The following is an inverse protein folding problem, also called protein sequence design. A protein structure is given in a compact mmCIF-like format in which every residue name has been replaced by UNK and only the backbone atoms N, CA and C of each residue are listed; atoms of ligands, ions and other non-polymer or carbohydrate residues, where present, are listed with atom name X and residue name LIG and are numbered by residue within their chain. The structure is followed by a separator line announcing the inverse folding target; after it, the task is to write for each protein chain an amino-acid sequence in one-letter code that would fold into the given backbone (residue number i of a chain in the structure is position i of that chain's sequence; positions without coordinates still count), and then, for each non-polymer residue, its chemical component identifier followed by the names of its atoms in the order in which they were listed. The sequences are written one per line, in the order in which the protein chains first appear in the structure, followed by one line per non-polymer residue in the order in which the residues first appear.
data_IF_898801484618
#
_entry.id   IF_898801484618
#
_cell.length_a   1.000
_cell.length_b   1.000
_cell.length_c   1.000
_cell.angle_alpha   90.00
_cell.angle_beta   90.00
_cell.angle_gamma   90.00
#
_symmetry.space_group_name_H-M   'P 1'
#
loop_
_entity.id
_entity.type
_entity.pdbx_description
1 polymer ?
#
# COMPACT_ATOMS: atom_id res chain seq x y z
N UNK A 1 5.30 10.74 20.90
CA UNK A 1 6.58 9.43 20.94
C UNK A 1 5.86 8.24 20.87
N UNK A 2 6.84 7.56 19.47
CA UNK A 2 6.43 6.24 18.90
C UNK A 2 5.50 6.08 17.94
N UNK A 3 4.93 7.20 17.22
CA UNK A 3 4.74 7.12 15.74
C UNK A 3 5.51 6.61 14.53
N UNK A 4 4.71 5.49 13.74
CA UNK A 4 5.03 5.64 12.23
C UNK A 4 5.84 6.72 11.76
N UNK A 5 6.91 7.26 11.03
CA UNK A 5 7.07 8.49 10.56
C UNK A 5 7.10 8.44 9.19
N UNK A 6 5.62 9.33 8.80
CA UNK A 6 5.43 9.37 7.50
C UNK A 6 5.42 10.85 7.11
N UNK A 7 6.77 11.11 6.70
CA UNK A 7 7.48 12.43 6.28
C UNK A 7 7.30 12.70 4.85
N UNK A 8 6.55 13.39 3.84
CA UNK A 8 6.16 13.90 2.41
C UNK A 8 6.05 12.65 2.06
N UNK A 9 4.69 11.71 2.41
CA UNK A 9 4.30 10.46 2.17
C UNK A 9 5.76 9.10 2.25
N UNK A 10 6.80 9.45 2.67
CA UNK A 10 7.33 8.63 2.85
C UNK A 10 7.52 8.00 3.74
N UNK A 11 7.47 6.65 3.68
CA UNK A 11 7.35 5.88 5.02
C UNK A 11 8.62 5.34 5.44
N UNK A 12 8.95 5.45 7.00
CA UNK A 12 10.06 4.89 7.64
C UNK A 12 9.68 4.23 8.83
N UNK A 13 10.26 3.37 9.39
CA UNK A 13 9.58 2.93 10.74
C UNK A 13 10.91 3.69 11.85
N UNK A 14 9.95 3.58 12.98
CA UNK A 14 10.87 4.30 14.38
C UNK A 14 12.18 4.04 14.64
N UNK A 15 13.19 4.37 14.58
CA UNK A 15 14.62 4.76 14.91
C UNK A 15 14.81 3.39 15.45
N UNK A 16 14.02 2.87 16.58
CA UNK A 16 13.92 1.93 17.64
C UNK A 16 14.10 0.78 16.75
N UNK A 17 13.46 0.95 15.73
CA UNK A 17 13.66 -0.38 15.54
C UNK A 17 14.61 -0.93 13.38
N UNK A 18 15.20 0.37 13.69
CA UNK A 18 16.12 0.41 12.45
C UNK A 18 17.34 -0.72 12.92
N UNK A 19 17.54 -1.55 11.70
CA UNK A 19 18.56 -2.64 11.45
C UNK A 19 17.77 -4.37 12.20
N UNK A 20 16.50 -4.00 12.34
CA UNK A 20 15.83 -5.21 12.21
C UNK A 20 15.31 -5.83 10.80
N UNK A 21 15.34 -6.87 10.67
CA UNK A 21 14.70 -8.05 9.31
C UNK A 21 13.16 -7.37 9.19
N UNK A 22 13.14 -7.28 7.60
CA UNK A 22 12.03 -7.22 7.42
C UNK A 22 10.82 -8.17 7.86
N UNK A 23 10.91 -9.33 7.86
CA UNK A 23 10.06 -10.37 8.11
C UNK A 23 9.73 -10.13 9.55
N UNK A 24 10.30 -9.71 10.30
CA UNK A 24 10.05 -9.26 11.94
C UNK A 24 9.59 -8.13 12.25
N UNK A 25 9.76 -7.21 10.85
CA UNK A 25 8.65 -5.45 10.49
C UNK A 25 7.39 -5.72 10.60
N UNK A 26 7.18 -6.27 9.52
CA UNK A 26 5.38 -7.01 8.64
C UNK A 26 5.14 -8.14 9.94
N UNK A 27 3.81 -8.09 10.32
CA UNK A 27 3.09 -9.33 11.01
C UNK A 27 2.08 -9.56 10.21
N UNK A 28 1.20 -10.60 10.48
CA UNK A 28 0.09 -10.79 9.88
C UNK A 28 -0.53 -11.34 11.00
N UNK A 29 -2.10 -10.86 11.53
CA UNK A 29 -2.76 -10.84 13.13
C UNK A 29 -4.00 -12.48 12.24
N UNK A 30 -3.31 -12.96 13.57
CA UNK A 30 -3.61 -14.21 13.51
C UNK A 30 -5.56 -14.29 13.40
N UNK A 31 -6.13 -13.21 14.21
CA UNK A 31 -7.38 -12.97 14.28
C UNK A 31 -7.99 -12.68 12.51
N UNK A 32 -7.57 -11.46 12.16
CA UNK A 32 -8.21 -10.66 10.76
C UNK A 32 -7.27 -11.91 10.10
N UNK A 33 -6.23 -11.80 10.01
CA UNK A 33 -5.10 -12.72 9.07
C UNK A 33 -4.70 -11.52 7.83
N UNK A 34 -4.92 -9.69 8.45
CA UNK A 34 -4.21 -9.27 7.62
C UNK A 34 -3.20 -8.79 8.04
N UNK A 35 -1.99 -8.21 7.09
CA UNK A 35 -0.95 -7.60 7.38
C UNK A 35 -0.81 -6.40 7.80
N UNK A 36 -0.08 -5.98 9.29
CA UNK A 36 0.60 -4.81 10.12
C UNK A 36 2.00 -4.59 9.83
N UNK A 37 2.53 -3.13 9.97
CA UNK A 37 3.33 -3.05 10.33
C UNK A 37 3.29 -2.60 11.76
N UNK A 38 5.03 -2.88 11.91
CA UNK A 38 5.46 -2.98 13.37
C UNK A 38 5.26 -1.58 14.32
N UNK A 39 5.13 -1.83 15.77
CA UNK A 39 4.61 -0.14 15.92
C UNK A 39 5.08 -0.20 17.79
N UNK A 40 5.76 0.99 17.70
CA UNK A 40 6.56 1.17 18.66
C UNK A 40 6.38 1.62 20.11
N UNK A 41 5.10 2.45 19.69
CA UNK A 41 4.32 2.19 20.99
C UNK A 41 3.70 1.08 22.06
N UNK A 42 3.99 0.18 21.04
CA UNK A 42 2.74 -1.27 21.27
C UNK A 42 3.57 -2.00 21.44
N UNK A 43 4.75 -2.00 21.13
CA UNK A 43 5.73 -3.24 21.79
C UNK A 43 5.37 -4.83 20.68
N UNK A 44 5.03 -4.18 19.64
CA UNK A 44 5.03 -5.37 18.68
C UNK A 44 5.90 -5.20 17.56
N UNK A 45 7.45 -6.15 18.38
CA UNK A 45 8.19 -6.30 17.37
C UNK A 45 8.68 -7.91 17.50
N UNK A 46 9.31 -8.30 16.27
CA UNK A 46 10.72 -9.10 16.86
C UNK A 46 10.37 -10.57 16.94
N UNK A 47 9.73 -11.36 16.23
CA UNK A 47 9.48 -12.91 16.88
C UNK A 47 8.60 -13.38 17.99
N UNK A 48 8.28 -11.88 18.77
CA UNK A 48 7.57 -12.31 19.69
C UNK A 48 5.95 -12.15 20.15
N UNK A 49 5.34 -12.30 19.12
CA UNK A 49 4.42 -12.82 18.71
C UNK A 49 4.18 -14.60 19.24
N UNK A 50 5.01 -14.92 19.35
CA UNK A 50 5.20 -16.15 19.90
C UNK A 50 5.22 -16.43 21.26
N UNK A 51 5.27 -15.03 22.17
CA UNK A 51 4.86 -14.83 23.75
C UNK A 51 3.09 -15.16 23.74
N UNK A 52 3.12 -15.95 24.42
CA UNK A 52 1.11 -16.16 25.14
C UNK A 52 1.07 -14.75 25.64
N UNK A 53 -0.26 -14.32 25.30
CA UNK A 53 -0.80 -13.02 25.50
C UNK A 53 -0.48 -11.59 24.90
N UNK A 54 0.82 -11.40 24.12
CA UNK A 54 0.68 -10.64 22.99
C UNK A 54 -0.51 -10.16 21.89
N UNK A 55 -1.21 -9.42 21.70
CA UNK A 55 -1.75 -8.97 20.52
C UNK A 55 -1.06 -8.36 19.45
N UNK A 56 -1.06 -8.56 18.30
CA UNK A 56 -0.94 -7.65 17.26
C UNK A 56 -1.38 -6.32 17.30
N UNK A 57 -0.37 -5.45 16.74
CA UNK A 57 -0.86 -3.78 16.72
C UNK A 57 -1.37 -3.83 15.21
N UNK A 58 -2.58 -2.94 15.16
CA UNK A 58 -3.18 -2.68 14.09
C UNK A 58 -3.28 -1.50 13.53
N UNK A 59 -2.07 -0.86 14.29
CA UNK A 59 -1.70 0.78 13.70
C UNK A 59 -1.64 1.02 12.87
N UNK A 60 -0.73 0.05 11.92
CA UNK A 60 0.06 0.57 11.15
C UNK A 60 -0.65 -0.32 9.51
N UNK A 61 -1.54 -0.36 8.78
CA UNK A 61 -2.15 -1.46 7.71
C UNK A 61 -1.33 -1.00 6.63
N UNK A 62 -1.09 -2.20 6.10
CA UNK A 62 -0.21 -2.62 4.75
C UNK A 62 -1.28 -3.15 3.70
N UNK A 63 -1.20 -2.53 2.52
CA UNK A 63 -1.33 -3.15 0.93
C UNK A 63 -0.04 -2.86 0.28
N UNK A 64 0.21 -4.12 0.01
CA UNK A 64 1.35 -4.66 -0.70
C UNK A 64 0.78 -5.07 -2.35
N UNK A 65 1.74 -4.22 -3.32
CA UNK A 65 1.11 -3.77 -4.67
C UNK A 65 2.36 -4.07 -5.56
N UNK A 66 1.82 -4.70 -6.76
CA UNK A 66 2.89 -4.66 -8.12
C UNK A 66 1.78 -4.65 -9.38
N UNK A 67 2.39 -4.43 -10.22
CA UNK A 67 2.42 -4.34 -11.68
C UNK A 67 3.35 -5.11 -12.63
N UNK A 68 2.55 -5.91 -13.32
CA UNK A 68 3.01 -6.62 -14.12
C UNK A 68 2.82 -6.64 -15.83
N UNK A 69 3.58 -6.46 -16.90
CA UNK A 69 3.17 -6.33 -17.99
C UNK A 69 3.93 -6.99 -19.21
N UNK A 70 3.42 -7.98 -19.36
CA UNK A 70 3.77 -9.03 -20.67
C UNK A 70 3.90 -8.20 -22.20
N UNK A 71 4.80 -8.44 -22.58
CA UNK A 71 5.27 -7.89 -23.85
C UNK A 71 5.25 -6.47 -24.10
N UNK A 72 5.73 -5.82 -22.90
CA UNK A 72 5.73 -4.38 -22.51
C UNK A 72 6.46 -3.94 -23.81
N UNK A 73 5.85 -3.01 -24.28
CA UNK A 73 6.66 -1.59 -25.05
C UNK A 73 5.94 -2.37 -26.59
N UNK A 74 5.08 -3.22 -26.96
CA UNK A 74 4.58 -3.55 -28.03
C UNK A 74 2.77 -3.68 -28.05
N UNK A 75 2.36 -4.22 -29.38
CA UNK A 75 0.83 -3.81 -29.71
C UNK A 75 -0.21 -5.24 -29.14
N UNK A 76 0.67 -5.80 -28.89
CA UNK A 76 0.10 -7.01 -27.46
C UNK A 76 0.21 -7.13 -25.94
N UNK A 77 0.66 -6.08 -26.05
CA UNK A 77 1.28 -6.08 -24.23
C UNK A 77 -0.51 -6.05 -23.54
N UNK A 78 0.69 -7.21 -22.53
CA UNK A 78 -1.13 -7.16 -21.59
C UNK A 78 -0.31 -6.69 -19.75
N UNK A 79 -1.14 -5.93 -19.62
CA UNK A 79 -0.90 -5.60 -17.97
C UNK A 79 -1.99 -6.35 -17.05
N UNK A 80 -1.12 -6.60 -15.91
CA UNK A 80 -1.80 -7.19 -14.87
C UNK A 80 -1.64 -6.74 -13.55
N UNK A 81 -2.62 -6.42 -12.76
CA UNK A 81 -1.84 -5.57 -11.01
C UNK A 81 -2.51 -6.76 -10.19
N UNK A 82 -1.55 -6.76 -9.56
CA UNK A 82 -1.44 -7.28 -7.54
C UNK A 82 -1.66 -7.10 -6.74
N UNK A 83 -2.75 -6.80 -5.96
CA UNK A 83 -2.32 -6.18 -4.63
C UNK A 83 -2.84 -7.30 -3.60
N UNK A 84 -2.66 -6.90 -1.94
CA UNK A 84 -3.16 -7.95 -0.85
C UNK A 84 -2.44 -7.33 0.04
N UNK A 85 -3.42 -7.29 0.93
CA UNK A 85 -3.29 -6.77 2.37
C UNK A 85 -3.17 -8.31 3.58
N UNK A 86 -3.21 -9.11 3.35
CA UNK A 86 -2.91 -10.74 3.94
C UNK A 86 -2.57 -11.80 3.23
N UNK A 87 -2.76 -12.79 4.30
CA UNK A 87 -1.96 -14.19 3.53
C UNK A 87 -3.52 -14.82 2.65
N UNK A 88 -4.48 -14.52 3.87
CA UNK A 88 -5.89 -15.10 3.19
C UNK A 88 -6.04 -14.75 1.54
N UNK A 89 -7.02 -15.70 0.36
CA UNK A 89 -7.55 -15.37 -0.58
C UNK A 89 -8.48 -14.29 -1.06
N UNK A 90 -9.07 -13.82 0.27
CA UNK A 90 -10.35 -12.74 0.09
C UNK A 90 -9.87 -11.59 0.41
N UNK A 91 -8.23 -11.42 0.86
CA UNK A 91 -7.48 -10.38 0.99
C UNK A 91 -6.35 -9.86 -0.27
N UNK A 92 -7.07 -11.15 -1.58
CA UNK A 92 -5.95 -10.85 -2.61
C UNK A 92 -6.50 -10.61 -3.93
N UNK A 93 -5.90 -9.41 -4.89
CA UNK A 93 -6.79 -8.98 -5.81
C UNK A 93 -5.96 -9.25 -7.05
N UNK A 94 -6.59 -9.82 -8.08
CA UNK A 94 -5.18 -9.70 -9.27
C UNK A 94 -6.55 -9.41 -10.78
N UNK A 95 -5.82 -8.19 -11.31
CA UNK A 95 -7.08 -7.78 -11.79
C UNK A 95 -6.46 -7.27 -12.99
N UNK A 96 -6.72 -7.88 -14.87
CA UNK A 96 -6.50 -7.49 -15.61
C UNK A 96 -6.28 -6.31 -16.16
N UNK A 97 -5.60 -5.07 -16.62
CA UNK A 97 -5.68 -3.92 -16.85
C UNK A 97 -6.34 -4.01 -18.25
N UNK A 98 -7.82 -3.66 -18.07
CA UNK A 98 -8.64 -3.35 -19.55
C UNK A 98 -8.48 -1.99 -19.67
N UNK A 99 -9.44 -1.38 -20.79
CA UNK A 99 -9.84 -0.44 -21.22
C UNK A 99 -10.86 0.32 -19.99
N UNK A 100 -11.66 -0.48 -19.12
CA UNK A 100 -12.26 -0.27 -18.09
C UNK A 100 -11.69 0.36 -17.19
N UNK A 101 -10.10 0.04 -16.71
CA UNK A 101 -9.43 0.12 -15.42
C UNK A 101 -8.47 1.45 -16.57
N UNK A 102 -7.65 1.17 -17.27
CA UNK A 102 -6.95 2.78 -18.00
C UNK A 102 -7.67 2.81 -19.09
N UNK A 103 -8.28 3.35 -19.70
CA UNK A 103 -9.13 3.72 -21.16
C UNK A 103 -7.67 4.50 -21.87
N UNK A 104 -7.78 3.78 -22.49
CA UNK A 104 -6.79 4.01 -23.95
C UNK A 104 -5.47 4.74 -23.71
N UNK A 105 -4.95 3.74 -22.42
CA UNK A 105 -3.64 3.86 -21.67
C UNK A 105 -2.84 3.11 -22.36
N UNK A 106 -1.51 3.00 -22.46
CA UNK A 106 -0.54 2.32 -22.84
C UNK A 106 -0.12 0.56 -22.23
N UNK A 107 -0.46 -0.20 -22.45
CA UNK A 107 -0.09 -1.53 -21.08
C UNK A 107 1.43 -1.56 -21.09
N UNK A 108 2.10 -1.11 -20.12
CA UNK A 108 3.34 -1.10 -19.22
C UNK A 108 3.96 -1.53 -18.15
N UNK A 109 5.14 -1.79 -18.16
CA UNK A 109 5.00 -2.16 -16.38
C UNK A 109 5.05 -0.58 -15.55
N UNK A 110 5.33 -0.09 -16.09
CA UNK A 110 5.28 1.71 -15.15
C UNK A 110 3.72 2.04 -14.78
N UNK A 111 2.70 1.61 -15.67
CA UNK A 111 1.25 2.33 -15.95
C UNK A 111 0.56 1.36 -14.66
N UNK A 112 0.96 -0.24 -14.64
CA UNK A 112 0.09 -1.47 -14.17
C UNK A 112 1.13 -0.90 -12.61
N UNK A 113 2.31 -0.95 -12.38
CA UNK A 113 2.96 0.00 -11.03
C UNK A 113 1.93 1.20 -10.15
N UNK A 114 1.19 1.83 -11.14
CA UNK A 114 0.91 3.23 -10.67
C UNK A 114 -0.87 2.39 -10.60
N UNK A 115 -1.43 1.82 -11.45
CA UNK A 115 -2.29 1.64 -11.21
C UNK A 115 -2.71 0.04 -10.24
N UNK A 116 -1.70 -0.35 -9.63
CA UNK A 116 -1.68 -1.45 -8.55
C UNK A 116 -2.02 -0.32 -7.28
N UNK A 117 -1.29 0.44 -6.97
CA UNK A 117 -0.68 1.50 -6.21
C UNK A 117 -2.57 2.21 -5.70
N UNK A 118 -3.03 2.94 -6.79
CA UNK A 118 -4.48 3.22 -6.94
C UNK A 118 -5.50 2.28 -6.25
N UNK A 119 -5.49 1.16 -6.82
CA UNK A 119 -6.33 0.19 -6.80
C UNK A 119 -5.75 -0.84 -5.68
N UNK A 120 -4.51 -0.54 -4.96
CA UNK A 120 -4.73 -1.40 -3.49
C UNK A 120 -5.37 -0.13 -2.56
N UNK A 121 -4.61 1.36 -2.69
CA UNK A 121 -5.40 1.89 -1.96
C UNK A 121 -6.71 2.05 -1.55
N UNK A 122 -7.83 2.21 -2.84
CA UNK A 122 -9.34 1.87 -2.87
C UNK A 122 -9.67 0.45 -2.12
N UNK A 123 -9.02 -0.86 -2.50
CA UNK A 123 -9.29 -2.20 -1.84
C UNK A 123 -8.80 -2.06 -0.59
N UNK A 124 -8.11 -1.59 0.35
CA UNK A 124 -7.43 -1.47 1.63
C UNK A 124 -9.28 -0.69 1.79
N UNK A 125 -9.03 0.70 1.85
CA UNK A 125 -10.30 1.37 2.14
C UNK A 125 -11.61 1.34 2.50
N UNK A 126 -12.04 -0.15 1.01
CA UNK A 126 -13.25 -0.56 1.31
C UNK A 126 -13.98 -1.68 2.02
N UNK A 127 -12.28 -2.53 1.99
CA UNK A 127 -11.91 -3.97 2.97
C UNK A 127 -12.49 -3.11 4.72
N UNK A 128 -11.83 -1.48 5.03
CA UNK A 128 -11.91 -1.27 5.91
C UNK A 128 -13.74 -0.80 6.46
N UNK A 129 -14.15 -0.27 5.28
CA UNK A 129 -15.27 0.29 5.28
C UNK A 129 -16.53 -1.04 5.54
N UNK A 130 -16.04 -1.97 4.55
CA UNK A 130 -17.34 -3.24 5.23
C UNK A 130 -16.71 -3.37 6.64
N UNK A 131 -15.86 -3.78 7.02
CA UNK A 131 -15.66 -4.38 8.27
C UNK A 131 -15.89 -3.51 9.50
N UNK A 132 -15.98 -1.88 9.18
CA UNK A 132 -16.81 -0.91 10.28
C UNK A 132 -18.34 -1.83 9.79
N UNK A 133 -18.81 -1.73 9.10
CA UNK A 133 -20.50 -1.87 9.05
C UNK A 133 -20.51 -3.19 9.58
N UNK A 134 -19.59 -4.44 9.52
CA UNK A 134 -19.72 -6.24 10.05
C UNK A 134 -19.70 -5.53 11.84
N UNK A 135 -18.59 -4.44 12.35
CA UNK A 135 -18.58 -4.89 13.44
C UNK A 135 -20.15 -3.31 13.87
N UNK A 136 -19.98 -2.56 13.19
CA UNK A 136 -21.44 -2.06 13.64
C UNK A 136 -22.75 -2.87 13.63
N UNK A 137 -23.04 -3.53 13.49
CA UNK A 137 -23.87 -4.97 12.93
C UNK A 137 -23.77 -6.17 13.98
N UNK A 138 -22.76 -5.82 15.12
CA UNK A 138 -22.03 -6.81 16.29
C UNK A 138 -21.68 -8.19 15.44
N UNK A 139 -20.82 -8.53 14.28
CA UNK A 139 -20.86 -9.57 13.45
C UNK A 139 -19.16 -9.19 13.35
N UNK A 140 -18.77 -7.78 14.17
CA UNK A 140 -17.23 -7.90 13.29
C UNK A 140 -16.35 -8.65 14.89
N UNK A 141 -15.41 -9.10 14.51
CA UNK A 141 -14.34 -9.61 15.06
C UNK A 141 -13.76 -8.81 16.05
N UNK A 142 -13.83 -8.70 17.86
CA UNK A 142 -13.46 -8.09 18.53
C UNK A 142 -12.19 -7.33 18.56
N UNK A 143 -11.24 -8.23 17.72
CA UNK A 143 -10.07 -8.16 17.54
C UNK A 143 -9.69 -6.57 17.28
N UNK A 144 -10.33 -5.92 16.43
CA UNK A 144 -10.36 -4.56 15.84
C UNK A 144 -10.60 -3.32 16.75
N UNK A 145 -10.78 -3.52 18.11
CA UNK A 145 -10.92 -2.39 19.01
C UNK A 145 -9.97 -1.81 18.73
N UNK A 146 -9.72 0.04 18.06
CA UNK A 146 -8.63 0.78 18.64
C UNK A 146 -8.27 1.07 20.06
N UNK A 147 -6.91 0.49 20.12
CA UNK A 147 -6.10 0.34 20.99
C UNK A 147 -6.53 1.28 22.21
N UNK A 148 -7.38 1.27 23.50
CA UNK A 148 -8.30 2.01 24.12
C UNK A 148 -7.43 3.37 25.38
N UNK A 149 -5.81 3.45 24.68
CA UNK A 149 -5.55 4.46 25.20
C UNK A 149 -4.64 5.47 24.30
N UNK A 150 -5.44 5.74 22.89
CA UNK A 150 -5.26 6.96 22.28
C UNK A 150 -6.38 7.58 22.33
N UNK A 151 -6.32 9.00 22.75
CA UNK A 151 -7.36 9.81 22.98
C UNK A 151 -7.41 10.53 21.21
N UNK A 152 -6.48 10.39 20.52
CA UNK A 152 -6.16 11.10 19.60
C UNK A 152 -7.02 10.42 18.29
N UNK A 153 -7.78 11.28 17.78
CA UNK A 153 -8.83 11.07 16.75
C UNK A 153 -8.65 10.34 15.84
N UNK A 154 -7.58 9.96 15.49
CA UNK A 154 -6.36 9.49 14.03
C UNK A 154 -6.65 8.12 13.50
N UNK A 155 -7.20 8.48 12.64
CA UNK A 155 -7.51 6.09 11.84
C UNK A 155 -6.07 5.97 11.93
N UNK A 156 -5.96 4.56 11.78
CA UNK A 156 -4.55 3.70 11.37
C UNK A 156 -4.32 4.44 9.89
N UNK A 157 -2.84 4.53 10.32
CA UNK A 157 -1.99 4.94 8.65
C UNK A 157 -2.54 3.80 7.49
N UNK A 158 -2.74 3.79 6.50
CA UNK A 158 -2.25 3.16 5.29
C UNK A 158 -0.86 3.63 4.51
N UNK A 159 -0.21 2.25 4.54
CA UNK A 159 0.95 1.94 3.67
C UNK A 159 1.21 1.07 2.44
N UNK A 160 0.88 2.03 1.55
CA UNK A 160 1.45 1.64 0.45
C UNK A 160 2.82 0.65 0.01
N UNK A 161 3.24 -0.62 -0.29
CA UNK A 161 4.12 -1.10 0.45
C UNK A 161 4.33 -1.68 -1.32
N UNK A 162 5.65 -1.47 -1.67
CA UNK A 162 5.93 -1.53 -3.58
C UNK A 162 7.48 -1.97 -3.52
N UNK A 163 8.05 -2.73 -4.52
CA UNK A 163 9.32 -3.21 -4.83
C UNK A 163 9.62 -1.94 -5.96
N UNK A 164 8.70 -1.41 -6.30
CA UNK A 164 8.87 -0.17 -7.63
C UNK A 164 9.52 1.01 -7.01
N UNK A 165 11.16 1.22 -7.36
CA UNK A 165 11.05 2.49 -7.02
C UNK A 165 10.21 4.12 -7.57
N UNK A 166 9.96 3.15 -9.22
CA UNK A 166 9.39 4.36 -9.72
C UNK A 166 7.85 4.84 -9.10
N UNK A 167 7.11 4.13 -8.39
CA UNK A 167 6.08 4.75 -7.28
C UNK A 167 6.10 5.18 -6.44
N UNK A 168 7.44 4.72 -5.30
CA UNK A 168 7.46 5.34 -4.37
C UNK A 168 8.35 6.96 -4.59
N UNK A 169 9.61 6.67 -4.86
CA UNK A 169 9.43 8.01 -5.52
C UNK A 169 9.08 8.76 -5.95
N UNK A 170 8.70 8.26 -7.40
CA UNK A 170 7.46 9.14 -7.78
C UNK A 170 6.56 9.91 -6.94
N UNK A 171 5.72 9.50 -6.15
CA UNK A 171 4.79 10.49 -5.47
C UNK A 171 5.43 10.79 -4.40
N UNK A 172 6.92 10.35 -3.52
CA UNK A 172 7.49 10.85 -2.03
C UNK A 172 8.55 12.00 -2.48
N UNK A 173 8.76 11.79 -4.04
CA UNK A 173 10.31 13.38 -4.18
C UNK A 173 9.81 13.88 -5.33
N UNK A 174 9.64 13.11 -6.84
CA UNK A 174 9.49 13.68 -7.52
C UNK A 174 8.16 14.70 -8.22
N UNK A 175 6.84 14.20 -8.04
CA UNK A 175 5.84 14.44 -7.84
C UNK A 175 5.94 16.18 -7.39
N UNK A 176 6.18 16.18 -6.21
CA UNK A 176 6.43 17.57 -5.58
C UNK A 176 7.20 18.49 -6.20
N UNK A 177 8.40 17.39 -7.04
CA UNK A 177 9.28 18.78 -8.03
C UNK A 177 8.54 19.24 -8.93
N UNK A 178 8.23 18.31 -9.62
CA UNK A 178 7.42 18.12 -10.79
C UNK A 178 6.01 19.58 -10.29
N UNK A 179 5.18 19.16 -9.53
CA UNK A 179 4.30 20.68 -9.49
C UNK A 179 5.25 21.99 -9.29
N UNK A 180 6.22 22.32 -8.57
CA UNK A 180 7.00 23.37 -8.40
C UNK A 180 7.64 23.95 -9.70
N UNK A 181 7.89 22.80 -10.75
CA UNK A 181 8.78 23.13 -12.28
C UNK A 181 7.46 22.67 -13.28
N UNK A 182 6.36 23.45 -13.24
CA UNK A 182 5.25 23.26 -13.92
C UNK A 182 5.15 21.92 -14.66
N UNK A 183 5.32 20.62 -14.34
CA UNK A 183 4.99 19.57 -14.21
C UNK A 183 5.88 19.35 -15.77
N UNK A 184 7.55 19.71 -14.94
CA UNK A 184 8.43 19.19 -15.60
C UNK A 184 9.33 18.36 -15.29
N UNK A 185 9.93 17.38 -15.89
CA UNK A 185 11.14 16.72 -14.92
C UNK A 185 12.38 17.44 -15.71
N UNK A 186 13.55 16.65 -15.21
CA UNK A 186 15.08 17.79 -14.85
C UNK A 186 15.30 17.80 -16.57
N UNK A 187 15.23 17.21 -17.30
CA UNK A 187 15.08 17.14 -19.17
C UNK A 187 14.01 18.34 -19.49
N UNK A 188 13.10 18.82 -19.19
CA UNK A 188 12.23 20.11 -19.31
C UNK A 188 11.27 19.33 -20.09
N UNK A 189 10.79 17.80 -20.34
CA UNK A 189 9.32 17.45 -20.77
C UNK A 189 8.52 17.10 -19.51
N UNK A 190 7.66 16.97 -20.33
CA UNK A 190 6.58 16.38 -19.30
C UNK A 190 6.90 14.70 -18.70
N UNK A 191 6.59 14.85 -17.28
CA UNK A 191 6.59 13.64 -16.72
C UNK A 191 5.76 12.36 -17.99
N UNK A 192 6.03 11.14 -18.06
CA UNK A 192 5.56 10.18 -18.79
C UNK A 192 3.87 9.53 -18.50
N UNK A 193 4.10 9.72 -17.23
CA UNK A 193 3.06 8.65 -16.84
C UNK A 193 2.60 9.69 -15.45
N UNK A 194 1.90 11.28 -16.14
CA UNK A 194 1.66 12.79 -15.19
C UNK A 194 0.17 12.11 -14.68
N UNK A 195 -0.41 11.69 -16.03
CA UNK A 195 -1.98 11.44 -15.77
C UNK A 195 -2.10 10.47 -14.25
N UNK A 196 -1.25 9.42 -14.16
CA UNK A 196 -1.52 8.32 -13.52
C UNK A 196 -1.21 8.83 -11.99
N UNK A 197 0.10 9.49 -11.99
CA UNK A 197 0.86 10.02 -10.39
C UNK A 197 -0.30 11.24 -9.61
N UNK A 198 -0.86 12.29 -11.05
CA UNK A 198 -2.48 13.03 -10.28
C UNK A 198 -3.10 12.40 -9.57
N UNK A 199 -3.53 10.81 -10.61
CA UNK A 199 -4.83 10.51 -10.11
C UNK A 199 -4.38 9.54 -8.39
N UNK A 200 -3.40 9.00 -8.69
CA UNK A 200 -2.74 8.41 -7.41
C UNK A 200 -2.50 9.77 -6.13
N UNK A 201 -1.82 10.88 -6.73
CA UNK A 201 -2.27 11.93 -5.49
C UNK A 201 -3.86 12.25 -5.25
N UNK A 202 -4.71 12.22 -5.99
CA UNK A 202 -6.14 12.55 -5.50
C UNK A 202 -6.66 11.75 -4.78
N UNK A 203 -6.22 10.25 -5.25
CA UNK A 203 -6.78 9.29 -4.22
C UNK A 203 -6.35 9.55 -2.84
N UNK A 204 -5.05 9.36 -2.80
CA UNK A 204 -4.04 9.71 -1.57
C UNK A 204 -4.62 11.01 -0.71
N UNK A 205 -5.02 12.29 -1.33
CA UNK A 205 -5.37 13.23 -0.85
C UNK A 205 -6.41 13.32 0.03
N UNK A 206 -7.70 12.56 -0.59
CA UNK A 206 -9.02 12.00 -0.68
C UNK A 206 -9.27 11.32 0.68
N UNK A 207 -8.21 10.13 0.88
CA UNK A 207 -8.10 9.26 1.90
C UNK A 207 -7.74 10.40 3.29
N UNK A 208 -6.01 11.11 2.78
CA UNK A 208 -5.77 12.51 4.14
C UNK A 208 -7.15 13.28 4.32
N UNK A 209 -7.84 13.62 3.44
CA UNK A 209 -9.00 14.73 4.04
C UNK A 209 -10.11 13.88 5.19
N UNK A 210 -10.22 12.54 4.64
CA UNK A 210 -10.93 11.44 5.80
C UNK A 210 -10.28 11.19 6.93
N UNK A 211 -8.94 11.48 7.14
CA UNK A 211 -8.11 11.73 8.25
C UNK A 211 -7.52 10.20 8.48
N UNK A 212 -7.29 9.59 6.82
CA UNK A 212 -6.42 9.03 7.19
C UNK A 212 -4.91 9.25 6.98
N UNK A 213 -3.87 9.08 7.47
CA UNK A 213 -2.39 9.38 6.73
C UNK A 213 -2.20 8.37 5.91
N UNK A 214 -1.36 8.47 4.58
CA UNK A 214 -0.94 7.54 3.33
C UNK A 214 0.41 7.77 3.25
N UNK A 215 1.24 6.20 3.66
CA UNK A 215 2.81 6.46 3.20
C UNK A 215 2.78 5.08 1.89
N UNK A 216 4.32 5.22 1.30
CA UNK A 216 4.58 4.68 0.56
C UNK A 216 6.46 4.22 0.90
N UNK A 217 6.14 2.90 0.64
CA UNK A 217 7.45 1.98 1.06
C UNK A 217 7.78 1.38 0.21
N UNK A 218 9.51 1.56 0.11
CA UNK A 218 9.99 0.91 -0.90
C UNK A 218 10.93 -0.39 -0.11
N UNK A 219 10.73 -1.28 -0.75
CA UNK A 219 11.22 -3.19 -0.45
C UNK A 219 11.84 -4.07 -1.45
N UNK A 220 12.65 -4.60 -0.88
CA UNK A 220 13.25 -5.16 -1.97
C UNK A 220 12.39 -6.48 -2.06
N UNK A 221 12.40 -6.86 -3.98
CA UNK A 221 11.25 -7.86 -4.59
C UNK A 221 11.74 -9.35 -3.49
N UNK A 222 12.21 -9.19 -3.41
CA UNK A 222 12.28 -10.91 -2.06
C UNK A 222 11.20 -10.65 -0.83
N UNK A 223 10.87 -9.85 -0.95
CA UNK A 223 9.71 -9.39 0.24
C UNK A 223 8.41 -9.07 -0.74
N UNK A 224 7.88 -8.73 -1.52
CA UNK A 224 7.07 -8.29 -2.52
C UNK A 224 6.35 -10.06 -3.50
N UNK A 225 6.88 -10.73 -3.23
CA UNK A 225 6.37 -12.29 -4.20
C UNK A 225 4.92 -12.69 -4.74
N UNK A 226 3.84 -12.17 -3.26
CA UNK A 226 2.97 -12.07 -2.82
C UNK A 226 2.18 -11.61 -4.22
N UNK A 227 2.18 -10.01 -4.20
CA UNK A 227 1.94 -9.16 -4.96
C UNK A 227 2.52 -9.40 -6.66
N UNK A 228 3.57 -9.52 -6.75
CA UNK A 228 4.20 -9.82 -8.14
C UNK A 228 3.87 -11.06 -8.43
N UNK A 229 3.06 -12.31 -7.38
CA UNK A 229 2.60 -13.71 -8.43
C UNK A 229 1.45 -13.15 -9.01
N UNK A 230 0.38 -12.46 -8.16
CA UNK A 230 -0.96 -11.81 -8.33
C UNK A 230 -1.07 -11.00 -9.49
N UNK A 231 -0.04 -10.17 -9.83
CA UNK A 231 0.16 -9.36 -11.51
C UNK A 231 0.57 -10.26 -12.23
N UNK A 232 1.54 -10.85 -12.18
CA UNK A 232 1.82 -11.86 -13.64
C UNK A 232 0.45 -12.94 -13.97
N UNK A 233 -0.10 -13.25 -13.32
CA UNK A 233 -1.49 -14.04 -12.86
C UNK A 233 -2.50 -13.42 -13.84
N UNK A 234 -2.62 -12.14 -13.39
CA UNK A 234 -3.32 -10.78 -14.34
C UNK A 234 -3.38 -10.64 -15.90
N UNK A 235 -2.20 -11.01 -16.49
CA UNK A 235 -1.22 -10.78 -17.27
C UNK A 235 -1.67 -11.97 -18.60
N UNK A 236 -2.32 -12.93 -18.08
CA UNK A 236 -2.19 -14.45 -18.56
C UNK A 236 -3.67 -14.34 -19.14
N UNK A 237 -4.77 -13.35 -18.95
CA UNK A 237 -6.52 -13.34 -18.60
C UNK A 237 -6.25 -12.61 -20.04
#
# INVERSE_FOLDING_TARGET
MGHPNIEHRKFTFCPNLAGSDLEHLITQCPGCTRFFAACCSHQTFGGDLALPNKQPCHHVQLVFIDGACSNNGRDDAKAGLGMTIGNNEEYCWSIAVKDAVDPGGPRTNQRAELLAAIEGLKQLEATNRLQAIYEAMGKGDSHHKPASRHTDDLRSPYIVVADSEYVVKGITEWLPTWRVRDWRTAAGKQPTNLDLFLKLDEVTTSLEKDGITVGFWHIPRAYNHKADRLAKLATGV
#
